data_IF_663378994838
#
_entry.id   IF_663378994838
#
_cell.length_a   1.000
_cell.length_b   1.000
_cell.length_c   1.000
_cell.angle_alpha   90.00
_cell.angle_beta   90.00
_cell.angle_gamma   90.00
#
_symmetry.space_group_name_H-M   'P 1'
#
loop_
_entity.id
_entity.type
_entity.pdbx_description
1 polymer ?
#
# COMPACT_ATOMS: atom_id res chain seq x y z
N UNK A 1 2.02 -13.14 -1.74
CA UNK A 1 1.79 -14.92 -1.24
C UNK A 1 0.87 -15.23 -0.25
N UNK A 2 1.39 -14.47 0.80
CA UNK A 2 0.43 -14.60 2.43
C UNK A 2 -0.62 -14.67 2.17
N UNK A 3 -1.32 -14.08 1.75
CA UNK A 3 -2.84 -13.83 1.15
C UNK A 3 -3.34 -14.74 0.28
N UNK A 4 -2.51 -15.10 -0.76
CA UNK A 4 -3.43 -16.14 -1.77
C UNK A 4 -2.97 -17.18 -1.24
N UNK A 5 -2.39 -17.93 -0.26
CA UNK A 5 -2.45 -19.12 -0.22
C UNK A 5 -4.12 -18.88 1.22
N UNK A 6 -4.33 -17.95 2.00
CA UNK A 6 -5.45 -18.80 2.64
C UNK A 6 -6.74 -18.59 1.47
N UNK A 7 -6.61 -17.16 0.83
CA UNK A 7 -7.56 -17.02 -0.38
C UNK A 7 -7.96 -18.47 -1.13
N UNK A 8 -7.12 -19.14 -1.65
CA UNK A 8 -6.90 -20.45 -2.24
C UNK A 8 -7.72 -21.77 -1.43
N UNK A 9 -7.31 -21.39 0.03
CA UNK A 9 -8.06 -22.50 0.41
C UNK A 9 -9.77 -22.21 1.00
N UNK A 10 -9.99 -20.94 0.93
CA UNK A 10 -11.56 -20.54 1.33
C UNK A 10 -11.95 -20.61 0.15
N UNK A 11 -11.63 -20.81 -1.18
CA UNK A 11 -11.89 -20.67 -2.47
C UNK A 11 -12.82 -18.92 -2.67
N UNK A 12 -11.57 -18.24 -2.17
CA UNK A 12 -12.08 -16.71 -1.95
C UNK A 12 -11.69 -16.18 -3.63
N UNK A 13 -13.05 -15.49 -4.01
CA UNK A 13 -12.83 -15.01 -5.14
C UNK A 13 -11.87 -13.44 -5.19
N UNK A 14 -11.17 -13.82 -6.08
CA UNK A 14 -10.21 -12.62 -6.25
C UNK A 14 -10.40 -11.93 -7.64
N UNK A 15 -10.36 -10.26 -8.13
CA UNK A 15 -10.18 -10.22 -9.35
C UNK A 15 -9.38 -10.60 -10.73
N UNK A 16 -10.07 -10.85 -11.78
CA UNK A 16 -10.29 -12.03 -13.16
C UNK A 16 -8.61 -11.62 -13.55
N UNK A 17 -8.09 -10.59 -13.62
CA UNK A 17 -6.85 -10.28 -13.95
C UNK A 17 -5.56 -10.18 -12.64
N UNK A 18 -6.13 -10.51 -11.46
CA UNK A 18 -5.00 -9.58 -10.91
C UNK A 18 -3.82 -10.77 -10.75
N UNK A 19 -3.84 -12.37 -11.10
CA UNK A 19 -3.05 -12.77 -11.60
C UNK A 19 -1.44 -12.94 -12.43
N UNK A 20 -2.34 -12.45 -13.75
CA UNK A 20 -1.73 -11.49 -14.89
C UNK A 20 -0.36 -10.73 -14.28
N UNK A 21 -0.78 -9.96 -13.22
CA UNK A 21 0.75 -8.94 -12.96
C UNK A 21 1.23 -9.18 -12.00
N UNK A 22 1.53 -10.53 -11.55
CA UNK A 22 2.76 -11.18 -10.67
C UNK A 22 4.04 -10.70 -11.36
N UNK A 23 4.13 -10.36 -12.85
CA UNK A 23 5.53 -10.00 -13.27
C UNK A 23 5.48 -8.72 -12.96
N UNK A 24 4.77 -8.07 -12.90
CA UNK A 24 4.70 -6.29 -12.39
C UNK A 24 5.29 -6.73 -11.05
N UNK A 25 4.67 -6.75 -10.35
CA UNK A 25 5.01 -7.08 -8.73
C UNK A 25 6.38 -7.76 -8.62
N UNK A 26 7.03 -8.55 -9.16
CA UNK A 26 8.57 -9.12 -9.09
C UNK A 26 9.31 -8.12 -9.27
N UNK A 27 8.68 -7.06 -10.59
CA UNK A 27 10.09 -5.87 -11.24
C UNK A 27 9.91 -4.74 -9.98
N UNK A 28 8.52 -4.42 -9.37
CA UNK A 28 8.71 -3.72 -8.05
C UNK A 28 9.29 -4.13 -6.73
N UNK A 29 9.31 -5.41 -6.59
CA UNK A 29 10.38 -5.88 -5.42
C UNK A 29 12.05 -5.89 -5.97
N UNK A 30 12.20 -5.93 -7.10
CA UNK A 30 13.38 -6.43 -7.70
C UNK A 30 13.99 -4.43 -7.65
N UNK A 31 13.20 -3.76 -7.98
CA UNK A 31 13.50 -2.23 -8.14
C UNK A 31 13.70 -1.92 -6.77
N UNK A 32 12.62 -2.30 -5.62
CA UNK A 32 12.75 -1.93 -3.92
C UNK A 32 14.06 -2.95 -3.45
N UNK A 33 14.68 -4.01 -3.76
CA UNK A 33 15.80 -4.25 -3.22
C UNK A 33 16.74 -4.21 -3.65
N UNK A 34 17.41 -3.06 -5.02
CA UNK A 34 18.20 -2.46 -5.15
C UNK A 34 18.96 -1.39 -4.25
N UNK A 35 18.00 -0.90 -3.58
CA UNK A 35 18.53 0.70 -2.86
C UNK A 35 17.90 -0.18 -1.22
N UNK A 36 17.69 -1.08 -0.74
CA UNK A 36 16.88 -1.58 0.17
C UNK A 36 17.47 -0.65 1.45
N UNK A 37 16.30 0.01 2.19
CA UNK A 37 16.21 0.95 3.38
C UNK A 37 16.39 -0.32 4.85
N UNK A 38 16.94 0.38 5.90
CA UNK A 38 16.81 -0.58 7.24
C UNK A 38 15.04 -0.35 7.64
N UNK A 39 14.94 -1.74 7.81
CA UNK A 39 13.67 -1.34 8.45
C UNK A 39 12.76 -0.90 9.46
N UNK A 40 12.30 -0.50 9.82
CA UNK A 40 11.49 0.41 11.20
C UNK A 40 10.25 -0.24 11.52
N UNK A 41 9.83 0.04 12.81
CA UNK A 41 8.57 -0.40 13.41
C UNK A 41 7.68 0.84 12.72
N UNK A 42 7.07 0.17 12.07
CA UNK A 42 5.96 1.06 11.48
C UNK A 42 3.89 0.54 12.01
N UNK A 43 3.31 1.35 11.34
CA UNK A 43 2.09 0.95 12.40
C UNK A 43 1.39 0.48 10.94
N UNK A 44 1.51 0.05 9.82
CA UNK A 44 1.46 -0.67 8.25
C UNK A 44 -0.72 -0.20 8.24
N UNK A 45 -1.20 0.41 8.71
CA UNK A 45 -3.00 0.75 8.32
C UNK A 45 -2.95 2.08 9.10
N UNK A 46 -2.04 3.58 8.57
CA UNK A 46 -2.29 4.73 8.87
C UNK A 46 -3.56 5.45 7.95
N UNK A 47 -4.74 4.85 7.98
CA UNK A 47 -6.11 5.03 7.63
C UNK A 47 -6.55 6.56 8.92
N UNK A 48 -7.04 7.17 8.16
CA UNK A 48 -7.28 8.67 9.19
C UNK A 48 -8.32 8.69 10.17
N UNK A 49 -8.95 7.39 10.28
CA UNK A 49 -9.54 6.17 11.16
C UNK A 49 -8.76 6.43 12.31
N UNK A 50 -7.60 5.85 12.53
CA UNK A 50 -6.81 5.50 13.05
C UNK A 50 -6.10 6.77 14.05
N UNK A 51 -6.21 7.89 13.65
CA UNK A 51 -5.56 9.25 14.49
C UNK A 51 -7.19 9.57 15.05
N UNK A 52 -6.48 9.73 16.31
CA UNK A 52 -7.57 11.03 16.92
C UNK A 52 -6.88 12.59 17.24
N UNK A 53 -7.62 13.10 17.00
CA UNK A 53 -7.11 14.86 17.83
C UNK A 53 -8.13 14.91 18.56
N UNK A 54 -7.15 15.63 20.00
CA UNK A 54 -8.26 15.82 21.27
C UNK A 54 -8.29 16.86 21.22
N UNK A 55 -7.61 18.32 20.46
CA UNK A 55 -7.50 19.92 20.67
C UNK A 55 -5.86 19.79 20.72
N UNK A 56 -5.03 19.08 21.51
CA UNK A 56 -4.19 19.14 21.90
C UNK A 56 -2.65 18.34 21.76
N UNK A 57 -3.09 17.00 21.05
CA UNK A 57 -2.30 16.58 20.69
C UNK A 57 -3.03 15.12 19.71
N UNK A 58 -2.00 14.58 18.68
CA UNK A 58 -2.68 13.59 17.54
C UNK A 58 -2.54 11.90 18.48
N UNK A 59 -3.48 11.23 18.62
CA UNK A 59 -3.33 9.78 19.03
C UNK A 59 -3.27 8.71 18.07
N UNK A 60 -2.45 8.04 18.18
CA UNK A 60 -2.34 6.93 17.21
C UNK A 60 -2.93 5.28 17.51
N UNK A 61 -3.92 4.98 16.89
CA UNK A 61 -4.66 3.71 17.64
C UNK A 61 -4.94 2.86 16.59
N UNK A 62 -5.51 1.33 16.95
CA UNK A 62 -5.11 0.22 15.92
C UNK A 62 -3.83 -0.27 15.32
N UNK A 63 -3.04 -0.95 16.74
CA UNK A 63 -1.78 -0.99 16.16
C UNK A 63 -1.44 -3.06 15.98
N UNK A 64 -2.74 -3.09 15.67
CA UNK A 64 -2.63 -5.18 15.17
C UNK A 64 -1.47 -5.09 13.83
N UNK A 65 -1.56 -4.71 12.98
CA UNK A 65 -1.06 -4.25 11.52
C UNK A 65 0.54 -4.15 12.35
N UNK A 66 0.79 -3.59 13.37
CA UNK A 66 1.95 -2.82 13.30
C UNK A 66 3.07 -4.11 13.61
N UNK A 67 4.51 -3.81 12.83
CA UNK A 67 5.72 -4.35 12.51
C UNK A 67 6.72 -4.24 11.89
N UNK A 68 7.91 -4.61 12.00
CA UNK A 68 8.84 -3.81 10.94
C UNK A 68 8.31 -4.23 9.78
N UNK A 69 8.79 -3.15 8.91
CA UNK A 69 8.55 -2.71 7.39
C UNK A 69 9.69 -1.53 7.10
N UNK A 70 9.60 -1.53 5.50
CA UNK A 70 10.39 -0.03 4.77
C UNK A 70 9.44 1.05 5.07
N UNK A 71 10.46 2.04 5.95
CA UNK A 71 9.47 3.42 5.87
C UNK A 71 8.89 4.35 4.75
N UNK A 72 9.48 3.69 3.22
CA UNK A 72 8.73 3.69 2.18
C UNK A 72 6.75 3.59 2.10
N UNK A 73 6.69 2.04 2.97
CA UNK A 73 5.64 1.61 2.64
C UNK A 73 4.87 2.31 3.56
N UNK A 74 4.97 2.80 4.74
CA UNK A 74 4.12 2.92 5.69
C UNK A 74 3.38 4.91 5.15
N UNK A 75 5.13 5.76 4.90
CA UNK A 75 4.52 6.56 4.07
C UNK A 75 3.59 6.54 2.72
N UNK A 76 3.74 5.81 1.77
CA UNK A 76 3.25 5.18 0.56
C UNK A 76 1.81 4.93 0.56
N UNK A 77 1.47 4.04 1.73
CA UNK A 77 0.14 3.52 2.28
C UNK A 77 -0.15 4.57 2.97
N UNK A 78 0.54 5.31 3.84
CA UNK A 78 -0.49 7.17 4.23
C UNK A 78 -0.66 7.79 3.10
N UNK A 79 -0.22 7.89 2.47
CA UNK A 79 -0.35 8.99 1.03
C UNK A 79 -1.68 8.16 0.16
N UNK A 80 -1.88 6.83 0.30
CA UNK A 80 -2.65 5.83 -0.78
C UNK A 80 -4.37 6.31 0.27
N UNK A 81 -4.45 5.93 1.33
CA UNK A 81 -5.01 5.80 2.30
C UNK A 81 -5.94 7.54 2.50
N UNK A 82 -4.66 8.62 2.51
CA UNK A 82 -5.34 9.78 2.94
C UNK A 82 -5.85 10.84 1.85
N UNK A 83 -5.39 10.19 0.26
CA UNK A 83 -5.48 10.54 -0.93
C UNK A 83 -4.74 11.85 -0.89
N UNK A 84 -3.09 11.57 -0.87
CA UNK A 84 -2.21 12.85 -1.07
C UNK A 84 -1.99 12.95 -2.77
N UNK A 85 -1.49 13.97 -2.99
CA UNK A 85 -1.07 13.71 -4.22
C UNK A 85 0.09 14.23 -4.27
N UNK A 86 0.78 14.82 -5.28
CA UNK A 86 2.60 14.62 -5.54
C UNK A 86 3.13 15.72 -4.39
N UNK A 87 2.48 16.98 -4.46
CA UNK A 87 3.32 17.72 -3.33
C UNK A 87 2.67 17.50 -2.08
N UNK A 88 1.96 16.91 -1.44
CA UNK A 88 1.94 16.15 0.03
C UNK A 88 2.19 14.57 0.19
N UNK A 89 2.93 14.01 -1.34
CA UNK A 89 3.75 12.80 -0.72
C UNK A 89 4.95 13.57 -0.75
N UNK A 90 5.71 14.47 -1.57
CA UNK A 90 7.14 15.19 -1.53
C UNK A 90 7.09 15.82 0.12
N UNK A 91 6.37 16.67 0.69
CA UNK A 91 6.63 17.20 1.97
C UNK A 91 6.34 16.21 3.41
N UNK A 92 5.53 15.26 3.02
CA UNK A 92 5.76 13.79 3.73
C UNK A 92 7.04 13.30 4.02
N UNK A 93 7.38 12.90 3.10
CA UNK A 93 9.09 12.52 2.40
C UNK A 93 9.75 13.21 2.93
N UNK A 94 9.86 14.76 2.69
CA UNK A 94 11.08 15.69 3.04
C UNK A 94 10.92 15.71 4.51
N UNK A 95 9.65 15.45 5.47
CA UNK A 95 9.31 15.47 7.00
C UNK A 95 9.91 14.49 7.83
N UNK A 96 9.46 13.27 7.00
CA UNK A 96 10.21 12.36 7.14
C UNK A 96 12.08 11.83 7.07
N UNK A 97 12.29 12.16 6.11
CA UNK A 97 13.87 11.88 5.64
C UNK A 97 14.95 12.84 5.48
N UNK A 98 13.91 14.23 6.14
CA UNK A 98 14.95 15.35 5.59
C UNK A 98 14.86 16.14 4.14
N UNK A 99 14.51 15.47 3.30
CA UNK A 99 14.61 15.84 2.03
C UNK A 99 13.67 14.98 1.41
N UNK A 100 13.31 15.12 -0.23
CA UNK A 100 12.31 14.30 -1.15
C UNK A 100 12.98 14.08 -2.06
N UNK A 101 14.01 13.24 -2.21
CA UNK A 101 14.19 12.95 -3.52
C UNK A 101 13.80 11.85 -4.85
N UNK A 102 14.09 11.98 -5.61
CA UNK A 102 13.30 11.37 -6.78
C UNK A 102 13.24 9.70 -6.24
N UNK A 103 14.64 8.89 -6.29
CA UNK A 103 14.30 7.87 -5.31
C UNK A 103 13.75 7.22 -4.36
N UNK A 104 13.44 8.00 -3.33
CA UNK A 104 12.69 8.10 -2.40
C UNK A 104 10.98 8.00 -3.07
N UNK A 105 11.01 9.18 -3.75
CA UNK A 105 9.52 9.53 -3.78
C UNK A 105 8.87 8.38 -5.01
N UNK A 106 9.84 7.71 -5.54
CA UNK A 106 9.47 6.39 -6.42
C UNK A 106 9.26 5.26 -6.18
N UNK A 107 10.28 5.23 -4.69
CA UNK A 107 9.98 4.01 -3.43
C UNK A 107 8.53 4.21 -3.08
N UNK A 108 8.07 4.97 -2.45
CA UNK A 108 7.25 5.79 -1.97
C UNK A 108 5.53 5.30 -2.43
N UNK A 109 6.15 5.33 -4.38
CA UNK A 109 4.98 5.23 -5.07
C UNK A 109 4.54 4.24 -5.60
N UNK A 110 5.75 3.00 -5.63
CA UNK A 110 5.66 1.73 -5.47
C UNK A 110 5.17 1.06 -4.54
N UNK A 111 5.81 1.59 -3.29
CA UNK A 111 4.90 0.91 -2.24
C UNK A 111 3.51 1.39 -1.96
N UNK A 112 2.80 2.40 -1.83
CA UNK A 112 1.58 3.05 -2.28
C UNK A 112 0.69 2.06 -3.21
N UNK A 113 1.64 1.98 -4.44
CA UNK A 113 0.15 0.65 -5.16
C UNK A 113 0.81 -0.37 -4.70
N UNK A 114 1.76 -1.44 -3.87
CA UNK A 114 1.82 -1.87 -3.37
C UNK A 114 0.98 -2.68 -2.27
N UNK A 115 0.54 -1.80 -1.56
CA UNK A 115 -0.75 -1.35 -0.47
C UNK A 115 -1.82 -1.81 -1.34
N UNK A 116 -2.44 -1.18 -2.62
CA UNK A 116 -3.21 -1.17 -2.85
C UNK A 116 -3.56 -3.00 -3.59
N UNK A 117 -2.42 -3.74 -4.51
CA UNK A 117 -2.16 -4.70 -4.26
C UNK A 117 -2.79 -5.65 -3.58
N UNK A 118 -2.06 -5.54 -1.63
CA UNK A 118 -2.46 -6.17 -0.56
C UNK A 118 -3.57 -6.11 0.19
N UNK A 119 -3.90 -4.70 0.01
CA UNK A 119 -5.72 -4.53 0.78
C UNK A 119 -5.93 -5.07 -0.55
N UNK A 120 -6.00 -5.50 -1.88
CA UNK A 120 -7.15 -5.86 -2.78
C UNK A 120 -7.62 -7.32 -2.28
N UNK A 121 -6.31 -8.14 -1.95
CA UNK A 121 -6.48 -9.18 -1.36
C UNK A 121 -6.98 -9.55 0.09
N UNK A 122 -6.76 -8.82 0.92
CA UNK A 122 -7.28 -8.48 2.20
C UNK A 122 -9.14 -8.27 2.02
N UNK A 123 -9.62 -7.30 1.43
CA UNK A 123 -10.51 -7.42 1.23
C UNK A 123 -11.49 -8.12 0.45
N UNK A 124 -10.79 -8.90 -0.30
CA UNK A 124 -11.51 -10.25 -1.08
C UNK A 124 -12.21 -11.32 -0.07
N UNK A 125 -10.64 -11.58 0.75
CA UNK A 125 -10.28 -12.37 1.92
C UNK A 125 -11.80 -11.97 2.75
N UNK A 126 -12.28 -10.55 3.26
CA UNK A 126 -13.35 -10.48 4.07
C UNK A 126 -14.64 -10.55 3.49
N UNK A 127 -14.71 -10.06 2.50
CA UNK A 127 -15.95 -10.71 1.36
C UNK A 127 -16.35 -11.97 1.96
N UNK A 128 -15.54 -12.96 2.00
CA UNK A 128 -15.63 -14.42 1.82
C UNK A 128 -16.02 -14.83 3.20
N UNK A 129 -15.38 -14.43 4.63
CA UNK A 129 -15.70 -14.74 6.12
C UNK A 129 -15.79 -13.60 6.81
N UNK A 130 -16.02 -12.21 6.46
CA UNK A 130 -16.63 -11.39 7.34
C UNK A 130 -17.93 -11.13 7.63
N UNK A 131 -18.30 -11.12 9.58
CA UNK A 131 -19.78 -11.27 9.75
C UNK A 131 -20.26 -9.92 9.41
N UNK A 132 -19.46 -8.84 9.11
CA UNK A 132 -19.39 -7.31 9.11
C UNK A 132 -20.83 -7.05 7.74
N UNK A 133 -21.50 -6.01 8.07
CA UNK A 133 -22.22 -5.43 7.14
C UNK A 133 -21.33 -4.18 6.19
N UNK A 134 -20.91 -4.93 5.53
CA UNK A 134 -19.77 -4.05 4.62
C UNK A 134 -19.40 -4.94 3.43
N UNK A 135 -19.70 -3.67 2.33
CA UNK A 135 -19.20 -4.23 1.24
C UNK A 135 -17.34 -4.64 0.60
N UNK A 136 -16.79 -5.18 1.34
CA UNK A 136 -15.67 -5.69 1.26
C UNK A 136 -15.28 -6.19 -0.52
N UNK A 137 -16.17 -6.21 -1.17
CA UNK A 137 -15.73 -7.00 -2.18
C UNK A 137 -15.58 -5.68 -3.38
N UNK A 138 -16.70 -4.56 -3.06
CA UNK A 138 -16.29 -3.51 -3.45
C UNK A 138 -15.35 -2.46 -2.89
N UNK A 139 -15.08 -2.59 -1.73
CA UNK A 139 -13.35 -2.00 -1.25
C UNK A 139 -12.48 -2.80 -2.26
N UNK A 140 -12.58 -4.04 -2.59
CA UNK A 140 -11.17 -4.75 -2.80
C UNK A 140 -11.38 -4.47 -4.74
N UNK A 141 -11.83 -3.91 -4.97
CA UNK A 141 -12.29 -3.64 -6.47
C UNK A 141 -12.23 -2.13 -6.77
N UNK A 142 -12.15 -1.48 -5.81
CA UNK A 142 -11.81 -0.55 -6.00
C UNK A 142 -10.48 0.13 -5.99
N UNK A 143 -9.94 -0.93 -4.85
CA UNK A 143 -8.07 -0.75 -4.75
C UNK A 143 -7.68 -1.44 -5.67
N UNK A 144 -7.99 -2.14 -6.20
CA UNK A 144 -7.71 -3.06 -7.77
C UNK A 144 -7.74 -1.92 -9.11
N UNK A 145 -8.92 -1.07 -9.24
CA UNK A 145 -8.90 -0.66 -10.60
C UNK A 145 -7.89 0.22 -10.34
N UNK A 146 -7.83 0.95 -9.13
CA UNK A 146 -6.68 2.03 -8.74
C UNK A 146 -4.95 1.28 -8.85
N UNK A 147 -4.73 0.00 -8.60
CA UNK A 147 -3.83 -0.35 -8.63
C UNK A 147 -3.63 -0.89 -10.33
N UNK A 148 -4.54 -0.92 -11.30
CA UNK A 148 -5.02 -1.15 -12.78
C UNK A 148 -4.04 -0.03 -13.19
N UNK A 149 -4.89 0.90 -12.81
CA UNK A 149 -4.96 2.40 -13.74
C UNK A 149 -2.92 2.37 -13.48
N UNK A 150 -2.30 2.37 -12.42
CA UNK A 150 -0.88 2.54 -12.58
C UNK A 150 -0.01 1.33 -13.32
N UNK A 151 -0.37 -0.35 -12.94
CA UNK A 151 0.34 -1.01 -13.74
C UNK A 151 -0.16 -1.21 -15.46
N UNK A 152 -0.90 -0.38 -15.59
CA UNK A 152 -1.00 -0.28 -17.47
C UNK A 152 -0.46 1.36 -17.62
N UNK A 153 -0.08 1.90 -16.61
CA UNK A 153 0.45 3.37 -16.93
C UNK A 153 1.93 3.37 -17.59
N UNK A 154 1.68 4.73 -17.85
CA UNK A 154 3.32 5.25 -18.40
C UNK A 154 4.50 5.42 -17.06
N UNK A 155 3.65 5.68 -16.15
CA UNK A 155 4.55 6.17 -15.01
C UNK A 155 5.62 5.28 -14.69
N UNK A 156 4.85 3.86 -14.15
CA UNK A 156 5.51 2.65 -13.22
C UNK A 156 7.26 2.42 -14.15
N UNK A 157 7.47 2.37 -15.16
CA UNK A 157 8.63 2.35 -16.02
C UNK A 157 9.72 3.00 -15.16
N UNK A 158 9.72 4.61 -15.07
CA UNK A 158 10.02 5.55 -14.88
C UNK A 158 10.46 5.51 -12.97
N UNK A 159 9.40 5.02 -12.24
CA UNK A 159 9.56 4.87 -10.71
C UNK A 159 10.30 3.66 -10.79
N UNK A 160 10.55 2.60 -11.46
CA UNK A 160 11.19 1.46 -11.43
C UNK A 160 12.64 1.53 -11.80
N UNK A 161 13.11 2.33 -12.47
CA UNK A 161 14.23 3.01 -12.28
C UNK A 161 15.06 3.80 -11.35
N UNK A 162 13.73 4.56 -10.70
CA UNK A 162 14.39 5.68 -10.03
C UNK A 162 14.63 5.40 -8.51
N UNK A 163 13.66 3.95 -8.79
CA UNK A 163 13.71 3.29 -7.44
C UNK A 163 14.77 2.55 -6.67
#
# INVERSE_FOLDING_TARGET
>A
EFYLGPGESHAVLIPVDYREYRGAVARIEQAVRRQALSTVPCHNDLLAENYIDDGRQLWLIEFEYSGNNDPCFELGNTCQELKYGEAQMAELCAAYFGQATASLLARMRLFALMSDVGWTLWGAIQAKISTLDYDFWDYATTRWDRALGILKGPELDGWLQDA
#
